data_IF_829390214576
#
_entry.id   IF_829390214576
#
_cell.length_a   1.000
_cell.length_b   1.000
_cell.length_c   1.000
_cell.angle_alpha   90.00
_cell.angle_beta   90.00
_cell.angle_gamma   90.00
#
_symmetry.space_group_name_H-M   'P 1'
#
loop_
_entity.id
_entity.type
_entity.pdbx_description
1 polymer ?
#
# COMPACT_ATOMS: atom_id res chain seq x y z
N UNK A 1 -15.83 -32.43 12.23
CA UNK A 1 -16.15 -31.29 10.77
C UNK A 1 -16.40 -32.49 9.79
N UNK A 2 -17.77 -31.44 9.27
CA UNK A 2 -18.57 -31.50 8.53
C UNK A 2 -17.81 -31.48 6.85
N UNK A 3 -18.02 -32.33 6.13
CA UNK A 3 -17.30 -32.46 4.46
C UNK A 3 -18.37 -32.29 3.35
N UNK A 4 -18.07 -31.13 2.58
CA UNK A 4 -18.84 -30.82 1.20
C UNK A 4 -18.13 -30.76 0.16
N UNK A 5 -18.01 -31.96 -0.52
CA UNK A 5 -17.14 -31.74 -1.86
C UNK A 5 -17.91 -32.17 -3.39
N UNK A 6 -17.49 -31.65 -3.96
CA UNK A 6 -17.73 -32.01 -5.86
C UNK A 6 -18.85 -31.64 -5.75
N UNK A 7 -19.43 -30.86 -5.87
CA UNK A 7 -20.96 -29.71 -5.96
C UNK A 7 -21.01 -28.50 -6.79
N UNK A 8 -22.27 -28.07 -7.19
CA UNK A 8 -22.10 -26.39 -7.40
C UNK A 8 -23.69 -26.48 -6.82
N UNK A 9 -23.79 -25.71 -5.66
CA UNK A 9 -24.42 -25.15 -4.96
C UNK A 9 -24.70 -23.53 -4.96
N UNK A 10 -25.66 -23.15 -5.44
CA UNK A 10 -26.51 -22.29 -5.73
C UNK A 10 -27.49 -21.27 -4.83
N UNK A 11 -27.63 -19.97 -5.01
CA UNK A 11 -28.72 -20.02 -4.19
C UNK A 11 -28.71 -18.63 -3.12
N UNK A 12 -29.74 -18.30 -2.19
CA UNK A 12 -29.06 -17.10 -1.26
C UNK A 12 -28.93 -18.05 0.13
N UNK A 13 -27.64 -17.73 1.01
CA UNK A 13 -27.58 -18.10 2.31
C UNK A 13 -27.01 -20.21 2.14
N UNK A 14 -27.04 -20.94 0.65
CA UNK A 14 -26.87 -21.98 1.03
C UNK A 14 -26.16 -22.97 2.23
N UNK A 15 -24.81 -22.41 2.46
CA UNK A 15 -24.13 -22.77 3.99
C UNK A 15 -24.14 -21.39 4.97
N UNK A 16 -25.32 -20.94 4.87
CA UNK A 16 -24.97 -20.00 5.88
C UNK A 16 -24.76 -20.38 7.32
N UNK A 17 -24.51 -19.78 8.48
CA UNK A 17 -23.73 -20.51 9.24
C UNK A 17 -23.06 -22.00 9.91
N UNK A 18 -22.54 -22.12 8.76
CA UNK A 18 -21.43 -23.59 8.43
C UNK A 18 -20.37 -23.44 9.66
N UNK A 19 -20.29 -24.70 10.06
CA UNK A 19 -19.36 -24.50 11.56
C UNK A 19 -18.43 -25.76 11.46
N UNK A 20 -17.11 -25.49 11.55
CA UNK A 20 -16.56 -26.93 11.70
C UNK A 20 -16.38 -27.79 10.21
N UNK A 21 -16.40 -27.02 9.72
CA UNK A 21 -16.24 -27.64 7.63
C UNK A 21 -15.07 -27.82 6.44
N UNK A 22 -15.08 -28.89 5.94
CA UNK A 22 -14.30 -28.37 4.50
C UNK A 22 -15.18 -28.51 3.69
N UNK A 23 -14.72 -27.62 2.85
CA UNK A 23 -15.31 -27.26 1.63
C UNK A 23 -14.41 -27.46 0.27
N UNK A 24 -14.99 -28.29 -0.67
CA UNK A 24 -13.50 -28.90 -1.25
C UNK A 24 -14.04 -29.18 -2.48
N UNK A 25 -13.57 -28.27 -3.87
CA UNK A 25 -13.84 -28.83 -5.26
C UNK A 25 -15.51 -28.33 -5.15
N UNK A 26 -15.80 -27.24 -5.20
CA UNK A 26 -17.00 -26.86 -4.92
C UNK A 26 -17.16 -25.08 -5.85
N UNK A 27 -18.41 -25.52 -6.56
CA UNK A 27 -18.70 -24.37 -7.46
C UNK A 27 -19.83 -23.45 -6.36
N UNK A 28 -19.88 -21.97 -6.49
CA UNK A 28 -20.54 -21.45 -5.63
C UNK A 28 -21.28 -20.15 -7.30
N UNK A 29 -22.15 -20.54 -7.78
CA UNK A 29 -22.22 -20.13 -8.96
C UNK A 29 -23.08 -19.11 -9.03
N UNK A 30 -24.29 -18.82 -9.48
CA UNK A 30 -25.10 -17.83 -8.63
C UNK A 30 -25.74 -17.58 -7.39
N UNK A 31 -25.87 -17.00 -6.48
CA UNK A 31 -26.21 -16.74 -5.39
C UNK A 31 -25.30 -15.71 -4.53
N UNK A 32 -25.85 -15.40 -3.24
CA UNK A 32 -25.60 -14.37 -2.05
C UNK A 32 -25.33 -14.88 -1.16
N UNK A 33 -24.15 -14.29 -0.37
CA UNK A 33 -24.22 -14.68 1.45
C UNK A 33 -23.62 -16.17 1.40
N UNK A 34 -22.99 -16.49 0.36
CA UNK A 34 -22.62 -18.10 0.55
C UNK A 34 -22.61 -18.85 2.08
N UNK A 35 -21.40 -18.35 2.36
CA UNK A 35 -21.02 -18.78 4.02
C UNK A 35 -21.36 -18.08 5.22
N UNK A 36 -21.93 -16.93 4.45
CA UNK A 36 -22.15 -15.43 5.78
C UNK A 36 -22.28 -16.25 7.19
N UNK A 37 -21.50 -15.91 8.09
CA UNK A 37 -21.55 -16.34 9.66
C UNK A 37 -21.11 -17.82 9.43
N UNK A 38 -19.94 -18.39 9.01
CA UNK A 38 -19.44 -19.37 9.25
C UNK A 38 -18.35 -19.25 10.09
N UNK A 39 -17.88 -20.03 10.50
CA UNK A 39 -16.83 -20.17 11.58
C UNK A 39 -15.59 -21.73 11.36
N UNK A 40 -14.70 -21.97 11.35
CA UNK A 40 -13.49 -22.72 11.14
C UNK A 40 -13.89 -23.65 10.30
N UNK A 41 -13.69 -23.02 8.95
CA UNK A 41 -13.93 -23.47 7.62
C UNK A 41 -12.87 -23.12 7.02
N UNK A 42 -12.18 -24.89 6.29
CA UNK A 42 -11.22 -24.93 5.17
C UNK A 42 -12.15 -24.99 4.13
N UNK A 43 -11.58 -24.04 2.77
CA UNK A 43 -12.32 -24.02 1.71
C UNK A 43 -10.88 -23.87 0.46
N UNK A 44 -11.06 -25.75 0.14
CA UNK A 44 -9.82 -25.84 -1.03
C UNK A 44 -10.47 -26.21 -2.19
N UNK A 45 -9.68 -25.40 -3.58
CA UNK A 45 -10.50 -25.57 -4.60
C UNK A 45 -11.96 -25.16 -4.72
N UNK A 46 -12.24 -23.93 -4.11
CA UNK A 46 -13.62 -23.51 -4.09
C UNK A 46 -13.72 -22.66 -5.52
N UNK A 47 -14.64 -22.40 -6.19
CA UNK A 47 -14.72 -21.41 -7.00
C UNK A 47 -16.01 -20.69 -6.34
N UNK A 48 -15.56 -19.12 -6.34
CA UNK A 48 -16.65 -18.20 -6.20
C UNK A 48 -17.25 -17.41 -7.29
N UNK A 49 -18.08 -17.42 -7.88
CA UNK A 49 -19.05 -16.45 -9.06
C UNK A 49 -19.27 -15.56 -8.56
N UNK A 50 -20.26 -14.98 -7.25
CA UNK A 50 -20.84 -13.65 -7.17
C UNK A 50 -20.55 -13.91 -5.64
N UNK A 51 -22.12 -12.66 -5.02
CA UNK A 51 -21.42 -11.64 -4.14
C UNK A 51 -21.59 -12.25 -2.89
N UNK A 52 -20.53 -11.65 -2.10
CA UNK A 52 -20.33 -11.72 -0.83
C UNK A 52 -20.34 -13.46 0.09
N UNK A 53 -19.17 -13.80 -0.75
CA UNK A 53 -19.02 -15.13 0.21
C UNK A 53 -18.53 -15.32 1.27
N UNK A 54 -18.07 -14.34 2.23
CA UNK A 54 -17.90 -14.48 3.33
C UNK A 54 -17.43 -13.17 4.13
N UNK A 55 -18.90 -13.13 4.93
CA UNK A 55 -19.23 -11.92 5.47
C UNK A 55 -19.59 -12.67 6.88
N UNK A 56 -18.84 -11.65 7.82
CA UNK A 56 -19.09 -12.28 9.44
C UNK A 56 -18.54 -13.16 9.65
N UNK A 57 -17.38 -13.97 9.01
CA UNK A 57 -16.71 -15.35 8.76
C UNK A 57 -15.35 -15.48 10.50
N UNK A 58 -15.32 -16.07 10.93
CA UNK A 58 -14.41 -16.52 11.59
C UNK A 58 -13.21 -17.58 11.64
N UNK A 59 -12.09 -17.69 11.55
CA UNK A 59 -11.46 -18.70 11.18
C UNK A 59 -11.33 -19.27 10.02
N UNK A 60 -11.09 -18.67 9.31
CA UNK A 60 -11.14 -19.30 7.40
C UNK A 60 -10.00 -19.87 6.79
N UNK A 61 -9.58 -20.97 6.17
CA UNK A 61 -8.57 -20.95 5.49
C UNK A 61 -9.23 -21.22 3.88
N UNK A 62 -8.66 -20.78 3.01
CA UNK A 62 -8.74 -20.95 1.20
C UNK A 62 -7.45 -21.18 0.76
N UNK A 63 -7.72 -22.41 0.17
CA UNK A 63 -6.18 -22.76 -0.83
C UNK A 63 -6.37 -23.15 -1.88
N UNK A 64 -5.99 -23.15 -2.87
CA UNK A 64 -6.09 -23.49 -4.15
C UNK A 64 -6.82 -22.78 -5.01
N UNK A 65 -7.61 -21.73 -4.82
CA UNK A 65 -9.10 -21.30 -4.97
C UNK A 65 -9.35 -19.94 -6.17
N UNK A 66 -10.25 -19.78 -6.30
CA UNK A 66 -10.66 -18.62 -7.26
C UNK A 66 -12.09 -17.60 -7.06
N UNK A 67 -11.61 -16.43 -6.72
CA UNK A 67 -12.50 -15.26 -6.99
C UNK A 67 -13.04 -14.71 -8.47
N UNK A 68 -14.03 -15.03 -8.76
CA UNK A 68 -14.41 -13.71 -9.98
C UNK A 68 -14.84 -12.79 -9.73
N UNK A 69 -15.12 -11.72 -11.33
CA UNK A 69 -15.24 -10.09 -10.67
C UNK A 69 -16.81 -10.19 -10.00
N UNK A 70 -17.67 -11.28 -10.21
CA UNK A 70 -19.18 -10.98 -9.80
C UNK A 70 -18.63 -11.18 -8.11
N UNK A 71 -17.49 -12.04 -7.56
CA UNK A 71 -17.30 -12.20 -6.28
C UNK A 71 -17.38 -10.83 -5.55
N UNK A 72 -17.40 -9.87 -5.81
CA UNK A 72 -17.70 -8.50 -5.39
C UNK A 72 -18.21 -8.50 -4.13
N UNK A 73 -17.41 -7.48 -2.90
CA UNK A 73 -17.74 -7.12 -1.84
C UNK A 73 -17.77 -8.09 -0.84
N UNK A 74 -16.47 -9.06 -1.20
CA UNK A 74 -16.21 -10.62 -0.91
C UNK A 74 -15.88 -10.97 0.21
N UNK A 75 -15.01 -10.39 1.11
CA UNK A 75 -14.96 -10.82 2.25
C UNK A 75 -14.82 -9.14 2.99
N UNK A 76 -15.61 -9.33 4.26
CA UNK A 76 -16.32 -8.25 4.93
C UNK A 76 -16.26 -8.73 6.53
N UNK A 77 -15.72 -7.86 7.51
CA UNK A 77 -16.17 -8.32 8.74
C UNK A 77 -15.37 -9.61 9.31
N UNK A 78 -14.36 -10.28 8.47
CA UNK A 78 -14.39 -11.86 8.99
C UNK A 78 -12.82 -11.94 9.54
N UNK A 79 -12.54 -12.42 10.42
CA UNK A 79 -11.44 -12.77 11.61
C UNK A 79 -10.51 -14.01 10.89
N UNK A 80 -9.44 -13.43 11.46
CA UNK A 80 -8.83 -14.59 11.36
C UNK A 80 -9.05 -15.61 10.30
N UNK A 81 -8.57 -14.84 8.72
CA UNK A 81 -8.26 -15.61 7.54
C UNK A 81 -7.07 -15.71 6.49
N UNK A 82 -6.87 -16.70 6.48
CA UNK A 82 -5.63 -17.35 5.43
C UNK A 82 -6.14 -17.42 4.22
N UNK A 83 -5.03 -16.96 3.30
CA UNK A 83 -5.33 -17.41 2.02
C UNK A 83 -4.21 -17.56 1.59
N UNK A 84 -4.55 -19.27 0.16
CA UNK A 84 -3.01 -19.28 -0.36
C UNK A 84 -3.16 -20.02 -1.37
N UNK A 85 -2.18 -19.72 -2.42
CA UNK A 85 -2.10 -19.61 -3.99
C UNK A 85 -3.43 -19.63 -4.57
N UNK A 86 -4.04 -18.26 -4.78
CA UNK A 86 -5.42 -18.76 -4.97
C UNK A 86 -5.34 -16.88 -5.59
N UNK A 87 -6.18 -17.19 -7.12
CA UNK A 87 -6.35 -15.78 -7.44
C UNK A 87 -7.52 -14.98 -7.25
N UNK A 88 -7.53 -13.54 -7.21
CA UNK A 88 -8.69 -12.61 -6.48
C UNK A 88 -9.02 -11.78 -7.86
N UNK A 89 -10.00 -12.34 -8.51
CA UNK A 89 -10.42 -11.06 -9.92
C UNK A 89 -11.42 -10.34 -9.50
N UNK A 90 -11.76 -9.84 -7.92
CA UNK A 90 -12.82 -8.89 -7.39
C UNK A 90 -12.53 -7.53 -7.25
N UNK A 91 -13.42 -6.31 -7.49
CA UNK A 91 -13.41 -5.49 -7.61
C UNK A 91 -13.21 -4.79 -5.83
N UNK A 92 -13.78 -5.47 -4.76
CA UNK A 92 -13.69 -5.19 -3.55
C UNK A 92 -13.93 -6.11 -2.64
N UNK A 93 -12.74 -6.51 -1.93
CA UNK A 93 -12.50 -7.60 -1.11
C UNK A 93 -11.54 -7.02 -0.10
N UNK A 94 -11.63 -7.52 1.58
CA UNK A 94 -11.54 -7.35 2.56
C UNK A 94 -11.96 -5.80 3.44
N UNK A 95 -12.79 -5.55 3.68
CA UNK A 95 -14.01 -4.31 4.58
C UNK A 95 -13.71 -4.77 5.84
N UNK A 96 -12.96 -4.39 6.67
CA UNK A 96 -13.37 -4.38 8.57
C UNK A 96 -12.60 -5.40 8.30
N UNK A 97 -12.19 -6.14 8.28
CA UNK A 97 -11.66 -7.84 8.60
C UNK A 97 -10.37 -7.21 9.19
N UNK A 98 -9.58 -8.62 10.09
CA UNK A 98 -8.58 -8.94 11.05
C UNK A 98 -7.96 -9.90 11.15
N UNK A 99 -6.83 -9.54 11.36
CA UNK A 99 -5.95 -11.08 11.44
C UNK A 99 -6.05 -12.13 9.49
N UNK A 100 -5.52 -11.03 8.90
CA UNK A 100 -5.74 -11.78 7.18
C UNK A 100 -4.21 -11.85 6.83
N UNK A 101 -3.57 -13.04 6.67
CA UNK A 101 -2.87 -13.21 6.39
C UNK A 101 -2.59 -14.25 4.64
N UNK A 102 -1.98 -13.32 3.63
CA UNK A 102 -2.13 -13.79 2.75
C UNK A 102 -0.87 -14.41 1.86
N UNK A 103 -0.61 -15.21 0.74
CA UNK A 103 0.64 -16.09 0.42
C UNK A 103 0.28 -16.76 -0.64
N UNK A 104 1.14 -16.01 -1.79
CA UNK A 104 0.89 -16.32 -3.02
C UNK A 104 -0.27 -15.86 -3.74
N UNK A 105 -1.16 -15.13 -3.60
CA UNK A 105 -1.91 -14.27 -4.02
C UNK A 105 -1.90 -13.30 -5.28
N UNK A 106 -2.81 -13.73 -6.18
CA UNK A 106 -3.05 -12.87 -7.09
C UNK A 106 -4.22 -11.67 -7.30
N UNK A 107 -4.18 -10.81 -7.21
CA UNK A 107 -5.07 -9.23 -7.01
C UNK A 107 -4.96 -8.79 -8.72
N UNK A 108 -5.86 -9.67 -9.94
CA UNK A 108 -5.75 -8.89 -10.67
C UNK A 108 -6.56 -7.89 -11.46
N UNK A 109 -7.52 -7.64 -10.61
CA UNK A 109 -7.79 -6.48 -10.75
C UNK A 109 -9.01 -6.15 -9.42
N UNK A 110 -8.34 -5.12 -8.48
CA UNK A 110 -8.88 -4.39 -7.42
C UNK A 110 -9.10 -3.08 -7.27
N UNK A 111 -10.28 -2.58 -6.82
CA UNK A 111 -10.68 -0.79 -6.29
C UNK A 111 -10.08 -0.99 -4.97
N UNK A 112 -11.64 -1.05 -4.05
CA UNK A 112 -11.62 -1.16 -3.07
C UNK A 112 -11.67 -2.09 -1.85
N UNK A 113 -10.33 -2.40 -2.06
CA UNK A 113 -9.41 -3.55 -1.46
C UNK A 113 -8.59 -3.15 -0.23
N UNK A 114 -8.78 -4.28 0.95
CA UNK A 114 -8.39 -3.70 1.98
C UNK A 114 -8.64 -2.88 3.19
N UNK A 115 -9.44 -2.26 2.75
CA UNK A 115 -10.08 -1.12 3.41
C UNK A 115 -10.20 -1.01 4.80
N UNK A 116 -9.94 -0.16 5.84
CA UNK A 116 -9.92 -0.05 7.23
C UNK A 116 -9.80 -1.67 7.70
N UNK A 117 -8.67 -2.47 7.52
CA UNK A 117 -8.51 -3.78 7.59
C UNK A 117 -7.28 -3.49 8.98
N UNK A 118 -7.41 -4.61 9.82
CA UNK A 118 -6.18 -4.85 10.85
C UNK A 118 -5.15 -6.05 10.80
N UNK A 119 -3.84 -5.79 11.54
CA UNK A 119 -3.44 -7.50 11.42
C UNK A 119 -3.27 -8.22 10.15
N UNK A 120 -2.42 -7.46 9.19
CA UNK A 120 -2.10 -7.81 7.57
C UNK A 120 -0.87 -8.19 6.96
N UNK A 121 -0.77 -9.46 6.79
CA UNK A 121 0.43 -10.42 6.79
C UNK A 121 0.24 -10.48 4.93
N UNK A 122 1.00 -9.83 4.26
CA UNK A 122 1.77 -10.20 2.75
C UNK A 122 2.41 -10.74 2.57
N UNK A 123 2.66 -12.13 1.87
CA UNK A 123 3.75 -12.64 1.74
C UNK A 123 3.51 -13.22 -0.01
N UNK A 124 4.55 -12.69 -0.77
CA UNK A 124 4.75 -12.86 -2.30
C UNK A 124 3.26 -12.73 -3.03
N UNK A 125 2.93 -11.41 -2.85
CA UNK A 125 1.52 -10.68 -3.49
C UNK A 125 1.75 -9.93 -4.76
N UNK A 126 0.63 -10.30 -5.52
CA UNK A 126 0.82 -9.30 -7.06
C UNK A 126 -1.00 -8.47 -6.57
N UNK A 127 -0.71 -7.20 -6.57
CA UNK A 127 -1.98 -6.27 -6.70
C UNK A 127 -1.76 -5.84 -8.38
N UNK A 128 -3.20 -5.46 -8.88
CA UNK A 128 -3.11 -4.63 -9.70
C UNK A 128 -4.45 -3.63 -9.27
N UNK A 129 -4.17 -2.55 -8.76
CA UNK A 129 -5.73 -1.83 -8.63
C UNK A 129 -5.10 -0.44 -7.55
N UNK A 130 -6.26 0.39 -7.21
CA UNK A 130 -5.57 1.44 -6.95
C UNK A 130 -6.62 1.47 -4.81
N UNK A 131 -6.08 2.16 -4.34
CA UNK A 131 -6.26 2.43 -2.73
C UNK A 131 -6.34 1.14 -2.49
N UNK A 132 -5.24 0.22 -2.52
CA UNK A 132 -5.50 -0.97 -1.74
C UNK A 132 -4.75 -0.89 -0.56
N UNK A 133 -5.49 -1.43 0.73
CA UNK A 133 -4.69 -1.22 1.96
C UNK A 133 -4.97 0.39 2.65
N UNK A 134 -6.10 0.99 2.27
CA UNK A 134 -6.82 2.57 2.75
C UNK A 134 -7.16 2.45 4.30
N UNK A 135 -6.53 3.43 4.89
CA UNK A 135 -7.00 3.12 6.47
C UNK A 135 -6.73 2.11 6.97
N UNK A 136 -6.00 1.65 6.72
CA UNK A 136 -5.61 0.09 7.51
C UNK A 136 -4.63 0.37 8.67
N UNK A 137 -4.47 -1.26 9.43
CA UNK A 137 -2.89 -0.88 10.27
C UNK A 137 -2.56 -2.02 10.51
N UNK A 138 -1.15 -2.02 11.00
CA UNK A 138 0.01 -2.98 11.60
C UNK A 138 -0.22 -4.03 10.07
N UNK A 139 0.39 -3.60 9.05
CA UNK A 139 0.59 -4.38 7.99
C UNK A 139 1.69 -4.90 7.84
N UNK A 140 2.65 -5.90 7.20
CA UNK A 140 3.83 -6.54 6.96
C UNK A 140 3.81 -6.97 5.56
N UNK A 141 4.31 -6.32 4.58
CA UNK A 141 4.11 -7.01 3.67
C UNK A 141 5.83 -7.63 3.33
N UNK A 142 6.22 -8.69 2.59
CA UNK A 142 6.98 -9.32 1.70
C UNK A 142 6.99 -9.51 -0.06
N UNK A 143 7.88 -9.24 -0.35
CA UNK A 143 7.72 -9.52 -2.03
C UNK A 143 6.14 -9.30 -2.35
N UNK A 144 5.86 -8.10 -1.87
CA UNK A 144 4.75 -7.23 -2.80
C UNK A 144 4.90 -6.60 -4.22
N UNK A 145 4.43 -7.10 -5.05
CA UNK A 145 4.62 -6.23 -6.58
C UNK A 145 3.05 -5.64 -6.44
N UNK A 146 2.81 -4.25 -6.89
CA UNK A 146 2.03 -3.63 -6.93
C UNK A 146 1.91 -2.68 -7.97
N UNK A 147 1.02 -2.29 -8.70
CA UNK A 147 0.59 -1.00 -9.55
C UNK A 147 -0.82 -0.96 -9.08
N UNK A 148 -1.00 0.21 -9.43
CA UNK A 148 -2.13 0.96 -8.87
C UNK A 148 -1.60 2.78 -7.96
N UNK A 149 -2.85 3.13 -8.14
CA UNK A 149 -3.04 4.62 -7.39
C UNK A 149 -3.16 4.57 -5.72
N UNK A 150 -2.28 5.97 -5.00
CA UNK A 150 -2.65 6.29 -3.58
C UNK A 150 -2.97 4.53 -2.36
N UNK A 151 -2.25 4.07 -2.80
CA UNK A 151 -2.03 2.56 -1.94
C UNK A 151 -2.00 2.78 -0.83
N UNK A 152 -2.13 2.45 0.45
CA UNK A 152 -1.83 2.52 1.66
C UNK A 152 -2.45 4.06 2.36
N UNK A 153 -2.92 5.16 1.63
CA UNK A 153 -3.55 6.01 2.00
C UNK A 153 -4.27 5.75 3.55
N UNK A 154 -3.69 6.73 4.32
CA UNK A 154 -4.26 6.82 5.59
C UNK A 154 -3.74 5.41 6.78
N UNK A 155 -2.36 4.55 5.97
CA UNK A 155 -2.80 3.59 6.79
C UNK A 155 -1.65 3.91 8.05
N UNK A 156 -1.44 3.27 9.16
CA UNK A 156 -0.43 3.11 9.65
C UNK A 156 0.24 1.83 10.31
N UNK A 157 1.52 1.81 10.80
CA UNK A 157 2.27 0.56 11.16
C UNK A 157 2.54 0.10 9.69
N UNK A 158 2.83 0.35 9.10
CA UNK A 158 3.42 -0.34 8.07
C UNK A 158 4.81 -0.61 7.38
N UNK A 159 4.93 -2.09 7.37
CA UNK A 159 6.37 -3.01 7.13
C UNK A 159 6.40 -3.15 5.94
N UNK A 160 7.40 -2.63 4.80
CA UNK A 160 7.31 -3.61 3.21
C UNK A 160 8.62 -3.68 3.30
N UNK A 161 8.48 -5.25 2.42
CA UNK A 161 10.43 -5.46 2.34
C UNK A 161 10.26 -6.24 0.91
N UNK A 162 11.68 -5.84 0.53
CA UNK A 162 11.59 -7.06 -0.99
C UNK A 162 10.88 -6.43 -2.20
N UNK A 163 9.75 -5.54 -2.17
CA UNK A 163 8.72 -4.82 -3.17
C UNK A 163 9.30 -4.42 -4.16
N UNK A 164 8.09 -4.11 -4.88
CA UNK A 164 8.35 -3.19 -5.92
C UNK A 164 6.48 -2.61 -6.04
N UNK A 165 7.01 -1.20 -5.71
CA UNK A 165 5.52 -0.24 -5.97
C UNK A 165 5.52 0.67 -6.68
N UNK A 166 4.60 0.81 -7.45
CA UNK A 166 4.44 1.60 -8.91
C UNK A 166 2.95 2.22 -8.62
N UNK A 167 3.17 3.72 -7.74
CA UNK A 167 1.46 4.32 -7.37
C UNK A 167 2.05 6.08 -8.11
N UNK A 168 0.88 6.40 -7.89
CA UNK A 168 0.44 7.66 -7.81
C UNK A 168 1.22 8.82 -6.69
N UNK A 169 0.57 7.83 -5.14
CA UNK A 169 1.34 7.75 -4.18
C UNK A 169 1.22 7.03 -3.26
N UNK A 170 2.30 5.74 -2.87
CA UNK A 170 2.12 4.84 -2.24
C UNK A 170 1.85 4.75 -0.73
N UNK A 171 1.87 5.83 -0.10
CA UNK A 171 1.88 6.28 1.35
C UNK A 171 1.28 7.78 2.13
N UNK A 172 0.23 8.26 0.98
CA UNK A 172 -0.27 9.07 1.33
C UNK A 172 -1.25 9.18 3.03
N UNK A 173 -0.83 10.10 3.79
CA UNK A 173 -1.23 10.76 4.99
C UNK A 173 -1.39 9.39 5.74
N UNK A 174 0.05 8.52 5.80
CA UNK A 174 0.52 7.30 6.63
C UNK A 174 0.82 7.70 8.24
N UNK A 175 1.12 6.98 8.53
CA UNK A 175 1.91 6.78 9.95
C UNK A 175 2.56 5.95 10.14
N UNK A 176 3.59 5.67 10.71
CA UNK A 176 4.60 4.80 11.06
C UNK A 176 4.58 3.70 10.29
N UNK A 177 6.21 4.44 9.28
CA UNK A 177 6.04 3.48 8.05
C UNK A 177 7.40 3.10 7.58
N UNK A 178 7.36 1.72 7.62
CA UNK A 178 9.70 1.61 7.09
C UNK A 178 9.21 0.56 5.61
N UNK A 179 9.99 1.13 4.69
CA UNK A 179 10.05 0.40 3.63
C UNK A 179 11.75 -0.19 3.33
N UNK A 180 11.89 -1.09 3.05
CA UNK A 180 13.28 -1.69 3.19
C UNK A 180 13.64 -2.63 1.56
N UNK A 181 14.51 -2.73 1.07
CA UNK A 181 15.26 -3.43 0.04
C UNK A 181 14.32 -3.71 -1.32
N UNK A 182 13.89 -1.63 -1.48
CA UNK A 182 12.31 -2.26 -2.27
C UNK A 182 12.71 -0.96 -3.44
N UNK A 183 11.70 -1.34 -4.42
CA UNK A 183 11.95 0.00 -5.92
C UNK A 183 10.99 0.38 -5.61
N UNK A 184 10.74 2.05 -5.63
CA UNK A 184 9.85 2.56 -5.73
C UNK A 184 9.59 3.76 -6.46
N UNK A 185 7.74 3.57 -7.42
CA UNK A 185 8.23 4.95 -8.25
C UNK A 185 6.69 5.46 -8.54
N UNK A 186 6.69 6.93 -8.12
CA UNK A 186 5.55 7.07 -8.17
C UNK A 186 5.35 8.98 -8.33
N UNK A 187 4.43 9.66 -8.82
CA UNK A 187 4.46 10.82 -8.74
C UNK A 187 4.50 12.06 -7.14
N UNK A 188 3.65 11.80 -6.07
CA UNK A 188 3.68 12.51 -5.21
C UNK A 188 4.09 11.36 -3.69
N UNK A 189 5.33 10.55 -4.36
CA UNK A 189 5.43 9.41 -3.29
C UNK A 189 5.29 10.03 -1.85
N UNK A 190 4.76 9.36 -1.15
CA UNK A 190 4.79 10.09 0.55
C UNK A 190 4.45 11.07 1.12
N UNK A 191 2.68 11.74 0.70
CA UNK A 191 2.46 13.24 0.78
C UNK A 191 2.14 12.83 1.85
N UNK A 192 2.49 14.01 3.27
CA UNK A 192 1.83 14.40 4.06
C UNK A 192 1.44 13.38 5.34
N UNK A 193 2.95 12.20 5.05
CA UNK A 193 3.37 11.27 6.06
C UNK A 193 4.20 11.88 7.29
N UNK A 194 4.02 10.38 8.53
CA UNK A 194 4.50 11.08 9.73
C UNK A 194 5.43 9.71 9.80
N UNK A 195 6.52 9.67 10.27
CA UNK A 195 7.50 8.57 10.70
C UNK A 195 7.82 7.71 9.66
N UNK A 196 8.02 8.29 8.57
CA UNK A 196 8.67 7.49 7.44
C UNK A 196 10.17 7.18 7.12
N UNK A 197 10.24 5.79 7.33
CA UNK A 197 11.76 4.84 7.13
C UNK A 197 12.19 4.31 5.75
N UNK A 198 13.10 5.12 5.27
CA UNK A 198 12.85 4.10 4.14
C UNK A 198 14.55 3.35 3.64
N UNK A 199 15.04 2.34 3.34
CA UNK A 199 16.37 2.13 3.66
C UNK A 199 16.27 0.96 2.31
N UNK A 200 17.30 0.61 1.88
CA UNK A 200 18.36 0.62 1.08
C UNK A 200 17.16 0.27 -0.37
N UNK A 201 16.77 1.31 -0.22
CA UNK A 201 15.80 1.50 -1.64
C UNK A 201 16.19 2.12 -2.85
N UNK A 202 15.41 1.75 -3.89
CA UNK A 202 15.33 3.16 -5.83
C UNK A 202 14.64 3.06 -5.42
N UNK A 203 14.50 4.77 -5.91
CA UNK A 203 13.03 5.96 -5.48
C UNK A 203 13.08 6.37 -6.46
N UNK A 204 12.26 6.77 -7.45
CA UNK A 204 11.75 7.65 -8.53
C UNK A 204 10.72 8.18 -8.53
N UNK A 205 10.74 9.54 -8.32
CA UNK A 205 9.13 10.58 -8.18
C UNK A 205 9.41 11.85 -8.84
N UNK A 206 8.20 12.24 -9.34
CA UNK A 206 8.24 13.74 -9.61
C UNK A 206 8.46 15.02 -8.28
N UNK A 207 7.50 14.43 -7.61
CA UNK A 207 6.84 15.56 -6.28
C UNK A 207 7.39 14.49 -5.14
N UNK A 208 8.33 13.98 -4.74
CA UNK A 208 8.28 12.26 -3.86
C UNK A 208 8.49 13.44 -2.56
N UNK A 209 7.83 12.72 -1.62
CA UNK A 209 8.08 13.17 -0.28
C UNK A 209 8.52 14.00 0.29
N UNK A 210 7.27 15.09 0.01
CA UNK A 210 6.68 15.86 0.63
C UNK A 210 5.72 16.08 1.74
N UNK A 211 5.80 17.60 2.05
CA UNK A 211 5.12 17.71 3.51
C UNK A 211 5.06 16.65 4.40
N UNK A 212 6.41 15.83 4.56
CA UNK A 212 6.62 14.47 5.61
C UNK A 212 6.98 15.10 7.23
N UNK A 213 6.95 14.88 8.04
CA UNK A 213 7.18 15.17 9.00
C UNK A 213 7.99 14.02 9.73
N UNK A 214 9.42 13.84 10.14
CA UNK A 214 10.20 12.68 10.41
C UNK A 214 10.56 11.21 9.37
N UNK A 215 10.98 11.74 8.81
CA UNK A 215 11.72 11.30 7.66
C UNK A 215 13.33 11.03 7.71
N UNK A 216 13.38 9.65 7.41
CA UNK A 216 14.76 9.17 7.50
C UNK A 216 14.70 8.23 6.20
N UNK A 217 16.41 8.59 5.63
CA UNK A 217 16.53 8.07 4.69
C UNK A 217 17.90 7.23 4.26
N UNK A 218 18.55 6.42 4.10
CA UNK A 218 19.49 5.46 4.41
C UNK A 218 19.74 4.26 3.73
N UNK A 219 21.00 4.72 2.76
CA UNK A 219 21.33 3.67 2.07
C UNK A 219 20.55 3.71 0.37
N UNK A 220 19.74 4.82 0.35
CA UNK A 220 18.65 4.88 -0.40
C UNK A 220 19.57 5.28 -1.96
N UNK A 221 19.27 4.94 -3.47
CA UNK A 221 19.29 6.08 -4.55
C UNK A 221 18.26 6.69 -5.15
N UNK A 222 17.50 8.02 -4.79
CA UNK A 222 16.72 8.49 -5.19
C UNK A 222 17.22 8.94 -6.82
N UNK A 223 16.74 8.69 -7.81
CA UNK A 223 16.98 9.11 -9.19
C UNK A 223 16.31 9.61 -10.14
N UNK A 224 16.32 11.03 -10.61
CA UNK A 224 15.46 11.49 -11.62
C UNK A 224 14.22 12.04 -11.15
N UNK A 225 14.28 12.71 -9.88
CA UNK A 225 13.18 13.24 -8.91
C UNK A 225 13.49 14.77 -8.35
N UNK A 226 12.80 15.80 -9.51
CA UNK A 226 12.80 16.78 -8.88
C UNK A 226 11.99 17.02 -7.82
N UNK A 227 12.00 18.00 -7.03
CA UNK A 227 10.89 19.14 -5.76
C UNK A 227 10.99 18.62 -4.70
N UNK A 228 11.99 17.43 -4.62
CA UNK A 228 11.79 16.70 -3.25
C UNK A 228 11.67 17.48 -1.73
N UNK A 229 11.08 17.02 -0.59
CA UNK A 229 11.14 17.30 0.57
C UNK A 229 10.50 18.90 0.81
N UNK A 230 9.63 18.94 0.14
CA UNK A 230 9.28 20.59 0.47
C UNK A 230 8.41 20.03 1.70
N UNK A 231 8.00 21.17 2.53
CA UNK A 231 7.80 21.66 3.68
C UNK A 231 8.07 20.09 4.87
N UNK A 232 9.18 19.47 4.38
CA UNK A 232 9.79 18.51 5.28
C UNK A 232 10.15 19.02 6.55
N UNK A 233 9.55 17.98 7.34
CA UNK A 233 10.06 18.67 9.10
C UNK A 233 10.85 17.27 9.45
N UNK A 234 12.00 17.62 10.37
CA UNK A 234 13.28 16.73 11.26
C UNK A 234 13.51 15.71 10.56
N UNK A 235 13.94 15.94 9.28
CA UNK A 235 14.36 15.08 8.10
C UNK A 235 15.93 14.56 8.45
N UNK A 236 16.08 12.97 8.07
CA UNK A 236 17.29 12.32 8.28
C UNK A 236 17.62 12.13 7.34
N UNK A 237 18.09 12.10 6.08
CA UNK A 237 18.52 11.96 4.42
C UNK A 237 19.68 11.97 4.39
N UNK A 238 20.24 10.68 4.01
CA UNK A 238 21.49 10.40 3.87
C UNK A 238 21.20 9.55 1.97
N UNK A 239 21.40 9.98 1.23
CA UNK A 239 21.40 9.14 -0.49
C UNK A 239 23.13 8.78 -0.75
N UNK A 240 23.08 7.54 -1.41
CA UNK A 240 24.42 7.08 -1.91
C UNK A 240 24.76 8.04 -3.61
N UNK A 241 23.37 8.72 -3.91
CA UNK A 241 23.55 9.39 -5.29
C UNK A 241 23.12 10.67 -5.28
N UNK A 242 23.61 11.16 -6.60
CA UNK A 242 23.26 12.68 -6.83
C UNK A 242 21.48 12.77 -6.25
N UNK A 243 21.13 14.34 -6.08
CA UNK A 243 19.48 14.37 -6.29
C UNK A 243 19.56 15.72 -7.04
N UNK A 244 18.24 15.07 -7.75
CA UNK A 244 18.05 16.37 -8.87
C UNK A 244 17.93 17.51 -8.39
N UNK A 245 16.79 17.61 -7.28
CA UNK A 245 16.51 18.64 -7.10
C UNK A 245 16.10 18.69 -5.33
N UNK A 246 15.88 19.96 -4.64
CA UNK A 246 15.28 19.90 -3.24
C UNK A 246 14.50 21.22 -3.30
N UNK A 247 13.51 21.04 -2.55
CA UNK A 247 12.47 22.21 -2.93
C UNK A 247 11.89 22.33 -1.34
N UNK A 248 11.68 23.88 -0.83
CA UNK A 248 11.76 24.05 0.98
C UNK A 248 11.81 23.42 1.92
N UNK A 249 12.36 22.27 1.97
CA UNK A 249 12.33 22.31 3.21
C UNK A 249 12.74 22.87 4.65
N UNK A 250 12.21 22.80 5.67
CA UNK A 250 11.80 23.54 6.98
C UNK A 250 13.41 22.96 7.66
N UNK A 251 13.16 21.56 8.13
CA UNK A 251 14.15 21.12 9.08
C UNK A 251 14.80 19.99 9.48
N UNK A 252 16.21 19.47 9.79
CA UNK A 252 16.62 18.45 9.54
C UNK A 252 17.81 18.38 8.92
N UNK A 253 18.49 16.85 8.45
CA UNK A 253 19.66 17.18 7.72
C UNK A 253 19.39 16.18 6.31
N UNK A 254 20.03 17.12 5.10
CA UNK A 254 20.20 16.38 4.29
C UNK A 254 21.52 16.41 3.62
N UNK A 255 21.96 14.97 3.23
CA UNK A 255 23.17 14.62 2.79
C UNK A 255 23.21 13.81 1.83
N UNK A 256 23.83 14.56 0.44
CA UNK A 256 23.72 13.62 -0.83
C UNK A 256 25.73 14.13 -1.19
N UNK A 257 26.00 12.95 -2.31
CA UNK A 257 27.17 13.58 -3.02
C UNK A 257 26.77 14.97 -3.43
N UNK A 258 25.71 15.06 -4.26
CA UNK A 258 25.37 17.12 -4.62
C UNK A 258 23.96 16.63 -5.50
N UNK A 259 23.69 18.13 -4.97
CA UNK A 259 22.44 18.32 -5.30
C UNK A 259 22.33 19.31 -6.73
N UNK A 260 21.78 19.02 -7.55
CA UNK A 260 21.33 19.80 -8.95
C UNK A 260 21.01 21.04 -8.22
N UNK A 261 19.58 21.09 -8.24
CA UNK A 261 19.66 22.35 -7.75
C UNK A 261 18.66 22.44 -6.19
N UNK A 262 19.01 23.38 -5.97
CA UNK A 262 18.38 23.55 -4.40
C UNK A 262 17.09 25.21 -4.42
N UNK A 263 15.78 24.97 -4.20
CA UNK A 263 14.90 26.18 -4.27
C UNK A 263 14.39 26.10 -3.27
N UNK A 264 14.41 27.57 -2.38
CA UNK A 264 14.23 28.44 -0.95
C UNK A 264 13.28 29.46 -1.03
N UNK A 265 12.24 29.55 -0.71
CA UNK A 265 11.70 30.50 -0.86
C UNK A 265 11.31 30.99 0.41
N UNK A 266 11.79 32.04 0.75
CA UNK A 266 12.14 32.59 2.58
C UNK A 266 10.75 33.02 2.77
N UNK A 267 10.07 33.10 1.95
CA UNK A 267 8.47 33.54 1.83
C UNK A 267 7.51 32.31 2.37
N UNK A 268 7.89 31.78 2.14
CA UNK A 268 7.43 29.88 2.30
C UNK A 268 8.01 29.68 3.41
N UNK A 269 9.46 29.58 3.56
CA UNK A 269 9.94 28.89 4.60
C UNK A 269 11.14 29.31 5.26
N UNK A 270 11.31 29.11 6.71
CA UNK A 270 12.61 29.10 7.54
C UNK A 270 13.59 28.09 7.45
N UNK A 271 14.41 28.23 7.62
CA UNK A 271 15.95 27.10 7.21
C UNK A 271 16.86 27.69 8.50
N UNK A 272 16.26 27.86 8.93
CA UNK A 272 17.73 28.04 10.37
C UNK A 272 17.96 26.50 10.82
N UNK A 273 16.79 25.96 10.92
CA UNK A 273 17.14 24.35 11.59
C UNK A 273 17.40 23.40 10.47
N UNK A 274 17.34 23.98 9.01
CA UNK A 274 18.01 22.90 8.47
C UNK A 274 19.73 23.01 8.27
N UNK A 275 20.13 21.79 7.71
CA UNK A 275 21.65 21.59 7.22
C UNK A 275 21.68 20.53 6.39
N UNK A 276 21.90 21.49 5.15
CA UNK A 276 22.39 20.49 3.75
C UNK A 276 23.87 20.29 3.71
N UNK A 277 24.24 19.00 3.44
CA UNK A 277 25.95 18.45 3.07
C UNK A 277 25.73 17.87 1.89
N UNK A 278 27.21 18.48 1.36
CA UNK A 278 27.14 17.99 -0.11
C UNK A 278 29.19 17.82 -0.30
N UNK A 279 29.22 16.96 -0.67
CA UNK A 279 30.54 16.21 -1.07
C UNK A 279 31.07 17.06 -2.15
N UNK A 280 30.47 18.02 -3.19
CA UNK A 280 30.82 18.77 -4.48
C UNK A 280 29.76 19.92 -4.44
N UNK A 281 30.24 21.12 -4.39
CA UNK A 281 29.17 22.12 -4.77
C UNK A 281 29.74 22.89 -5.86
N UNK A 282 29.97 21.96 -7.03
CA UNK A 282 30.59 22.64 -8.44
C UNK A 282 29.63 23.07 -9.22
N UNK A 283 28.68 22.99 -9.50
CA UNK A 283 27.63 22.70 -10.15
C UNK A 283 26.10 23.16 -9.31
N UNK A 284 26.24 23.53 -8.30
CA UNK A 284 24.69 23.56 -7.45
C UNK A 284 24.43 24.89 -7.72
N UNK A 285 22.93 25.02 -8.24
CA UNK A 285 21.85 25.94 -8.91
C UNK A 285 20.78 26.19 -7.40
N UNK A 286 21.07 27.41 -6.55
CA UNK A 286 20.59 28.34 -5.96
C UNK A 286 19.14 29.50 -6.56
N UNK A 287 17.56 28.56 -6.08
CA UNK A 287 16.58 29.17 -6.58
C UNK A 287 16.20 29.66 -5.30
N UNK A 288 16.07 31.56 -4.79
CA UNK A 288 15.51 31.91 -4.06
C UNK A 288 13.22 31.81 -4.42
N UNK A 289 12.96 31.34 -5.32
CA UNK A 289 11.73 31.35 -5.60
C UNK A 289 11.34 30.13 -6.62
N UNK A 290 9.77 29.50 -6.77
CA UNK A 290 9.88 28.21 -7.45
C UNK A 290 10.09 28.73 -8.62
N UNK A 291 10.72 28.37 -10.18
CA UNK A 291 10.11 28.59 -11.31
C UNK A 291 8.96 28.25 -11.35
N UNK A 292 8.06 27.49 -11.16
CA UNK A 292 6.55 26.59 -11.60
C UNK A 292 5.81 26.74 -10.27
N UNK A 293 5.33 28.03 -9.85
CA UNK A 293 4.52 28.23 -8.60
C UNK A 293 3.03 28.09 -8.55
N UNK A 294 2.56 27.20 -9.85
CA UNK A 294 1.51 26.80 -10.19
C UNK A 294 1.09 25.56 -9.90
N UNK A 295 2.31 24.41 -10.11
CA UNK A 295 2.12 22.96 -9.89
C UNK A 295 1.79 22.62 -8.92
N UNK A 296 1.39 23.12 -7.74
CA UNK A 296 1.69 23.17 -6.07
C UNK A 296 0.14 22.96 -5.63
N UNK A 297 -1.17 23.35 -6.18
CA UNK A 297 -2.10 23.30 -6.13
C UNK A 297 -3.12 22.17 -6.59
N UNK A 298 -2.35 20.77 -6.46
CA UNK A 298 -2.67 19.33 -6.88
C UNK A 298 -4.23 19.60 -6.56
N UNK A 299 -5.23 19.46 -7.25
CA UNK A 299 -6.87 19.18 -7.39
C UNK A 299 -6.69 18.45 -6.14
N UNK A 300 -7.70 18.42 -5.40
CA UNK A 300 -8.57 17.85 -4.41
C UNK A 300 -9.53 16.99 -5.44
N UNK A 301 -9.06 16.34 -5.90
CA UNK A 301 -9.58 15.42 -6.72
C UNK A 301 -10.28 14.84 -5.39
N UNK A 302 -11.20 15.20 -5.01
CA UNK A 302 -12.64 14.47 -3.77
C UNK A 302 -13.10 13.42 -4.86
N UNK A 303 -12.73 12.08 -4.42
CA UNK A 303 -13.00 10.49 -4.74
C UNK A 303 -14.20 10.69 -3.20
#
# INVERSE_FOLDING_TARGET
>A
MKRIEDQSIGGERPLFHLQNAEVRRVIFPDGESLLKEGRDLKLDQVLFKYKYPLWNDENVTVTDSLFEEMGRSGIWYTNNITIKDTTLQAPKLFRRSKGIKLTNVHFAHVEETMWTCEDIELTNVQVNGDYFGMNSKHIVADHLDLVGNYAFDGAEDVLVTNSRLMSKDCFWNTKRVTVKDSILSGEYLAWHSENLTLINCVIESDQGLNYVDHLTVKNCRINDSPLLFEYGTNLDVQVIGNLTSVKNPISGTIQAPAIGTIIIDPTKVSTDNLVIKTDNNRDQRILTVDPNPNEQEGEQEDD
#
